data_IF_151076559378
#
_entry.id   IF_151076559378
#
_cell.length_a   1.000
_cell.length_b   1.000
_cell.length_c   1.000
_cell.angle_alpha   90.00
_cell.angle_beta   90.00
_cell.angle_gamma   90.00
#
_symmetry.space_group_name_H-M   'P 1'
#
loop_
_entity.id
_entity.type
_entity.pdbx_description
1 polymer ?
#
# COMPACT_ATOMS: atom_id res chain seq x y z
N UNK A 1 -5.41 -3.17 -33.94
CA UNK A 1 -5.74 -3.64 -32.70
C UNK A 1 -4.42 -2.18 -31.49
N UNK A 2 -5.23 -2.02 -30.53
CA UNK A 2 -4.72 -0.97 -29.75
C UNK A 2 -3.49 -1.42 -29.10
N UNK A 3 -3.06 -0.66 -29.50
CA UNK A 3 -1.84 -0.83 -28.07
C UNK A 3 -1.71 -1.08 -26.83
N UNK A 4 -1.12 -1.94 -25.86
CA UNK A 4 -1.33 -2.21 -24.26
C UNK A 4 0.38 -1.97 -24.32
N UNK A 5 0.78 -0.58 -23.43
CA UNK A 5 2.50 -0.65 -22.91
C UNK A 5 2.12 -0.74 -21.16
N UNK A 6 3.37 -1.53 -21.54
CA UNK A 6 3.63 -2.19 -19.85
C UNK A 6 5.17 -1.70 -20.01
N UNK A 7 5.31 -0.79 -18.61
CA UNK A 7 6.87 0.21 -18.53
C UNK A 7 6.90 -0.26 -16.87
N UNK A 8 8.35 -0.84 -16.60
CA UNK A 8 8.91 -0.35 -14.91
C UNK A 8 9.61 0.50 -15.12
N UNK A 9 9.58 1.39 -14.22
CA UNK A 9 10.58 2.76 -13.37
C UNK A 9 10.29 2.73 -12.67
N UNK A 10 11.73 3.27 -11.57
CA UNK A 10 11.45 3.79 -10.57
C UNK A 10 11.02 5.40 -10.39
N UNK A 11 9.92 5.41 -9.07
CA UNK A 11 9.17 6.25 -8.87
C UNK A 11 9.30 6.83 -7.23
N UNK A 12 10.04 8.01 -7.47
CA UNK A 12 10.07 8.46 -5.57
C UNK A 12 8.58 9.30 -4.79
N UNK A 13 8.37 8.02 -4.02
CA UNK A 13 7.11 8.49 -3.47
C UNK A 13 7.22 8.76 -1.83
N UNK A 14 6.94 10.38 -1.36
CA UNK A 14 6.82 10.27 0.04
C UNK A 14 6.41 9.03 0.77
N UNK A 15 7.11 8.33 2.28
CA UNK A 15 6.84 7.43 2.96
C UNK A 15 7.23 7.58 3.85
N UNK A 16 6.45 7.69 4.68
CA UNK A 16 6.68 7.20 6.41
C UNK A 16 6.74 6.14 7.13
N UNK A 17 8.32 5.56 6.75
CA UNK A 17 8.93 4.62 6.30
C UNK A 17 8.30 3.60 8.21
N UNK A 18 7.80 3.00 8.08
CA UNK A 18 7.63 1.91 10.02
C UNK A 18 8.99 1.44 9.74
N UNK A 19 8.51 1.23 11.48
CA UNK A 19 10.18 0.64 12.23
C UNK A 19 10.25 -1.06 11.86
N UNK A 20 11.11 -1.86 11.92
CA UNK A 20 11.17 -3.00 12.01
C UNK A 20 9.67 -3.52 12.94
N UNK A 21 9.55 -4.76 11.95
CA UNK A 21 8.22 -5.75 13.42
C UNK A 21 9.14 -5.96 14.46
N UNK A 22 7.76 -6.42 15.73
CA UNK A 22 8.45 -7.00 16.76
C UNK A 22 9.12 -8.85 16.61
N UNK A 23 10.05 -8.73 17.52
CA UNK A 23 10.05 -10.24 17.13
C UNK A 23 9.34 -11.23 17.61
N UNK A 24 8.50 -11.04 18.46
CA UNK A 24 7.00 -11.94 18.59
C UNK A 24 6.17 -11.57 17.88
N UNK A 25 4.84 -12.52 18.07
CA UNK A 25 3.67 -12.57 17.61
C UNK A 25 2.86 -11.42 18.59
N UNK A 26 1.49 -10.78 17.80
CA UNK A 26 0.59 -10.18 18.88
C UNK A 26 0.00 -11.15 19.23
N UNK A 27 -0.17 -10.81 20.99
CA UNK A 27 -1.02 -11.42 21.64
C UNK A 27 -2.29 -10.45 21.73
N UNK A 28 -3.66 -11.58 21.82
CA UNK A 28 -4.53 -10.70 22.15
C UNK A 28 -5.44 -11.32 23.27
N UNK A 29 -5.28 -10.75 24.47
CA UNK A 29 -6.00 -11.21 25.70
C UNK A 29 -7.47 -11.84 25.32
N UNK A 30 -8.03 -12.75 25.11
CA UNK A 30 -9.35 -13.11 24.74
C UNK A 30 -10.01 -12.55 24.58
N UNK A 31 -10.02 -10.61 23.70
CA UNK A 31 -10.86 -10.11 23.60
C UNK A 31 -10.80 -9.79 21.48
N UNK A 32 -11.90 -10.28 21.18
CA UNK A 32 -12.11 -10.03 19.69
C UNK A 32 -12.11 -8.55 19.98
N UNK A 33 -10.85 -7.88 19.08
CA UNK A 33 -10.94 -7.04 18.37
C UNK A 33 -11.36 -6.36 16.56
N UNK A 34 -12.59 -5.29 16.72
CA UNK A 34 -12.40 -5.32 15.13
C UNK A 34 -12.70 -6.65 14.44
N UNK A 35 -13.73 -7.19 15.11
CA UNK A 35 -13.53 -8.66 14.08
C UNK A 35 -12.87 -9.47 13.95
N UNK A 36 -11.63 -9.30 14.91
CA UNK A 36 -10.72 -10.63 15.11
C UNK A 36 -10.78 -11.89 15.72
N UNK A 37 -10.69 -12.85 15.42
CA UNK A 37 -10.90 -14.22 16.04
C UNK A 37 -10.69 -14.35 17.55
N UNK A 38 -9.51 -13.82 17.81
CA UNK A 38 -9.01 -13.91 18.96
C UNK A 38 -7.97 -15.24 19.19
N UNK A 39 -7.57 -15.15 18.12
CA UNK A 39 -6.84 -16.34 17.69
C UNK A 39 -5.17 -15.32 17.62
N UNK A 40 -4.04 -16.02 18.03
CA UNK A 40 -2.63 -15.38 17.68
C UNK A 40 -2.35 -16.30 16.38
N UNK A 41 -1.86 -14.64 15.55
CA UNK A 41 -1.36 -14.83 14.31
C UNK A 41 0.29 -15.17 14.38
N UNK A 42 0.64 -16.02 13.95
CA UNK A 42 2.29 -16.62 13.57
C UNK A 42 2.92 -15.76 12.74
N UNK A 43 2.76 -14.04 13.12
CA UNK A 43 3.49 -13.44 12.18
C UNK A 43 3.90 -12.35 13.35
N UNK A 44 5.34 -11.86 13.34
CA UNK A 44 5.59 -10.83 13.69
C UNK A 44 4.51 -9.55 14.11
N UNK A 45 4.51 -8.84 15.34
CA UNK A 45 3.68 -7.77 15.22
C UNK A 45 4.54 -6.93 15.13
N UNK A 46 3.67 -5.65 14.19
CA UNK A 46 4.39 -4.45 13.48
C UNK A 46 3.83 -3.51 13.87
N UNK A 47 4.21 -2.34 14.67
CA UNK A 47 3.21 -1.48 15.24
C UNK A 47 3.79 0.00 15.04
N UNK A 48 5.21 0.41 14.63
CA UNK A 48 6.06 1.20 14.70
C UNK A 48 6.04 1.64 13.62
N UNK A 49 5.02 2.78 13.91
CA UNK A 49 4.42 4.03 13.12
C UNK A 49 5.30 5.18 13.06
N UNK A 50 5.82 5.49 12.29
CA UNK A 50 6.22 7.33 12.77
C UNK A 50 6.18 8.54 11.66
N UNK A 51 6.05 10.07 12.15
CA UNK A 51 5.78 10.63 11.69
C UNK A 51 6.71 11.73 10.57
N UNK A 52 7.44 11.14 10.49
CA UNK A 52 8.97 11.21 9.91
C UNK A 52 9.13 11.11 8.50
N UNK A 53 8.67 11.97 7.24
CA UNK A 53 8.34 11.32 6.26
C UNK A 53 9.68 11.33 5.32
N UNK A 54 9.92 10.45 4.50
CA UNK A 54 11.74 10.39 3.71
C UNK A 54 10.78 10.26 2.34
N UNK A 55 11.51 10.18 1.25
CA UNK A 55 11.65 9.91 0.15
C UNK A 55 12.22 8.83 -0.46
N UNK A 56 11.14 7.82 -0.67
CA UNK A 56 11.05 6.53 -1.06
C UNK A 56 11.41 6.13 -2.80
N UNK A 57 12.49 5.32 -3.08
CA UNK A 57 12.39 5.26 -4.64
C UNK A 57 11.56 3.55 -4.67
N UNK A 58 10.43 3.52 -5.31
CA UNK A 58 9.54 2.31 -5.50
C UNK A 58 9.92 2.01 -7.09
N UNK A 59 9.83 0.62 -7.58
CA UNK A 59 9.40 -0.12 -8.90
C UNK A 59 8.20 -0.09 -9.09
N UNK A 60 8.04 0.58 -10.13
CA UNK A 60 6.41 1.03 -10.32
C UNK A 60 6.30 0.24 -11.47
N UNK A 61 5.18 -0.65 -11.82
CA UNK A 61 4.64 -1.12 -13.12
C UNK A 61 3.53 -0.47 -13.69
N UNK A 62 4.08 0.17 -15.04
CA UNK A 62 2.71 1.21 -15.57
C UNK A 62 2.04 0.51 -16.44
N UNK A 63 0.62 -0.32 -16.51
CA UNK A 63 0.03 -0.85 -17.23
C UNK A 63 -1.25 0.33 -18.21
N UNK A 64 -0.74 0.51 -19.51
CA UNK A 64 -1.80 1.85 -20.60
C UNK A 64 -1.96 1.38 -21.74
N UNK A 65 -3.24 2.35 -22.03
CA UNK A 65 -3.60 2.32 -23.30
C UNK A 65 -4.26 3.84 -23.26
N UNK A 66 -4.69 3.93 -24.54
CA UNK A 66 -5.94 5.37 -24.85
C UNK A 66 -6.43 5.76 -24.11
N UNK A 67 -6.97 4.89 -23.27
CA UNK A 67 -8.06 4.93 -22.72
C UNK A 67 -7.75 5.26 -21.07
N UNK A 68 -7.29 4.40 -20.20
CA UNK A 68 -6.79 3.86 -18.83
C UNK A 68 -4.92 3.60 -18.78
N UNK A 69 -4.61 4.23 -17.68
CA UNK A 69 -3.23 4.07 -16.71
C UNK A 69 -3.93 3.49 -15.73
N UNK A 70 -2.97 2.45 -15.31
CA UNK A 70 -2.89 1.88 -14.18
C UNK A 70 -1.44 1.99 -13.81
N UNK A 71 -0.98 2.04 -12.25
CA UNK A 71 0.13 1.53 -11.62
C UNK A 71 0.22 0.68 -10.63
N UNK A 72 0.95 -0.28 -10.21
CA UNK A 72 1.08 -1.46 -9.61
C UNK A 72 2.39 -1.12 -8.51
N UNK A 73 2.60 -1.20 -7.71
CA UNK A 73 3.83 -1.37 -6.42
C UNK A 73 3.96 -2.31 -5.78
N UNK A 74 4.78 -3.35 -6.33
CA UNK A 74 4.94 -4.78 -5.83
C UNK A 74 5.48 -4.40 -4.50
N UNK A 75 6.24 -4.05 -4.03
CA UNK A 75 6.73 -3.09 -2.92
C UNK A 75 5.30 -2.82 -1.55
N UNK A 76 4.73 -2.77 -2.15
CA UNK A 76 3.65 -2.32 -1.14
C UNK A 76 2.46 -3.60 -1.69
N UNK A 77 2.67 -4.72 -1.74
CA UNK A 77 1.69 -5.74 -1.36
C UNK A 77 1.30 -5.77 -2.90
N UNK A 78 1.48 -5.37 -3.94
CA UNK A 78 1.03 -5.81 -5.29
C UNK A 78 -0.16 -4.53 -5.82
N UNK A 79 -0.53 -3.65 -4.77
CA UNK A 79 -1.16 -2.66 -4.67
C UNK A 79 -1.46 -1.48 -6.24
N UNK A 80 -1.92 -2.20 -6.52
CA UNK A 80 -2.51 -0.58 -7.41
C UNK A 80 -3.07 0.16 -7.30
N UNK A 81 -1.79 1.63 -7.34
CA UNK A 81 -1.29 2.34 -6.48
C UNK A 81 -2.55 3.53 -7.44
N UNK A 82 -2.61 3.88 -8.57
CA UNK A 82 -3.12 4.30 -9.16
C UNK A 82 -3.96 4.07 -10.49
N UNK A 83 -5.17 4.32 -10.51
CA UNK A 83 -6.08 3.76 -11.76
C UNK A 83 -6.55 5.20 -12.28
N UNK A 84 -5.71 5.82 -13.29
CA UNK A 84 -6.32 7.13 -14.17
C UNK A 84 -6.87 6.99 -15.42
N UNK A 85 -8.26 7.24 -15.71
CA UNK A 85 -8.92 7.86 -16.77
C UNK A 85 -8.67 8.78 -17.91
N UNK A 86 -8.02 8.63 -18.38
CA UNK A 86 -7.12 9.51 -19.80
C UNK A 86 -8.32 10.04 -20.24
N UNK A 87 -9.60 9.65 -20.52
CA UNK A 87 -10.57 10.50 -21.76
C UNK A 87 -11.40 11.44 -20.88
N UNK A 88 -11.52 10.60 -19.44
CA UNK A 88 -12.35 11.60 -18.12
C UNK A 88 -10.91 12.36 -17.86
N UNK A 89 -9.92 12.53 -17.59
CA UNK A 89 -9.15 13.20 -17.43
C UNK A 89 -8.91 12.86 -15.70
N UNK A 90 -9.36 11.72 -14.87
CA UNK A 90 -9.26 11.85 -13.86
C UNK A 90 -9.12 10.49 -12.56
N UNK A 91 -8.51 10.93 -11.47
CA UNK A 91 -8.23 9.11 -11.06
C UNK A 91 -9.60 8.84 -10.43
N UNK A 92 -10.21 7.48 -11.02
CA UNK A 92 -11.27 6.54 -10.89
C UNK A 92 -11.00 5.64 -9.66
N UNK A 93 -9.71 5.58 -9.26
CA UNK A 93 -9.46 4.77 -8.05
C UNK A 93 -8.93 6.20 -7.02
N UNK A 94 -9.47 6.37 -5.43
CA UNK A 94 -8.57 7.26 -4.35
C UNK A 94 -6.91 7.43 -4.69
N UNK A 95 -6.75 7.96 -5.06
CA UNK A 95 -4.86 8.12 -4.78
C UNK A 95 -4.54 8.73 -3.69
N UNK A 96 -3.56 7.85 -3.04
CA UNK A 96 -2.83 9.09 -2.16
C UNK A 96 -1.06 9.16 -2.56
N UNK A 97 -0.98 10.17 -2.53
CA UNK A 97 0.57 10.88 -3.08
C UNK A 97 1.34 10.80 -1.73
N UNK A 98 0.66 9.87 -0.72
CA UNK A 98 2.14 9.38 0.11
C UNK A 98 1.57 8.02 0.33
N UNK A 99 2.41 7.37 1.05
CA UNK A 99 2.55 6.15 1.52
C UNK A 99 2.83 6.55 3.12
N UNK A 100 1.48 6.28 3.81
CA UNK A 100 1.49 6.82 5.27
C UNK A 100 1.01 5.08 5.94
N UNK A 101 1.50 4.27 6.47
CA UNK A 101 0.93 3.42 7.26
C UNK A 101 0.02 3.91 8.62
N UNK A 102 -0.88 2.96 8.40
CA UNK A 102 -1.65 3.31 9.70
C UNK A 102 -2.10 1.81 10.95
N UNK A 103 -2.27 2.12 11.90
CA UNK A 103 -2.95 0.85 12.81
C UNK A 103 -4.05 0.88 12.76
N UNK A 104 -4.74 0.70 12.07
CA UNK A 104 -6.40 0.38 11.52
C UNK A 104 -6.56 -1.06 11.52
N UNK A 105 -5.80 -1.95 11.16
CA UNK A 105 -6.00 -3.40 11.00
C UNK A 105 -5.19 -4.06 12.21
N UNK A 106 -5.22 -5.43 12.73
CA UNK A 106 -5.38 -6.54 13.58
C UNK A 106 -4.03 -6.84 13.37
N UNK A 107 -3.24 -6.92 11.92
CA UNK A 107 -1.81 -7.43 11.91
C UNK A 107 -1.18 -6.79 12.02
N UNK A 108 -0.80 -5.46 11.53
CA UNK A 108 -0.09 -4.11 11.43
C UNK A 108 -0.42 -2.89 10.88
N UNK A 109 0.56 -2.32 10.09
CA UNK A 109 0.21 -1.24 9.46
C UNK A 109 -0.42 -1.43 8.06
N UNK A 110 -2.04 -0.61 8.12
CA UNK A 110 -2.18 -0.65 6.78
C UNK A 110 -2.20 0.61 5.60
N UNK A 111 -1.90 0.77 4.25
CA UNK A 111 -1.52 1.33 3.66
C UNK A 111 -2.61 2.04 3.30
N UNK A 112 -3.54 3.30 2.92
CA UNK A 112 -4.34 4.05 2.51
C UNK A 112 -4.21 3.84 0.87
N UNK A 113 -5.47 4.05 0.13
CA UNK A 113 -5.45 4.60 -1.21
C UNK A 113 -5.15 3.62 -2.24
N UNK A 114 -5.64 3.42 -3.42
CA UNK A 114 -5.48 2.35 -4.41
C UNK A 114 -6.10 1.09 -4.01
N UNK A 115 -6.04 0.00 -4.75
CA UNK A 115 -6.93 -1.27 -4.38
C UNK A 115 -5.82 -2.70 -4.10
#
# INVERSE_FOLDING_TARGET
MKKVLVEKKKQSIPTYVPKAAHDLPMFFENKPYQGASGRIYPIPYSDGITDTKTDVDYDVFTVENEYVKTQVVPALGGKILRGYDKVGSHDFIYYNEVVKPALVGIAGPWISGGI
#
